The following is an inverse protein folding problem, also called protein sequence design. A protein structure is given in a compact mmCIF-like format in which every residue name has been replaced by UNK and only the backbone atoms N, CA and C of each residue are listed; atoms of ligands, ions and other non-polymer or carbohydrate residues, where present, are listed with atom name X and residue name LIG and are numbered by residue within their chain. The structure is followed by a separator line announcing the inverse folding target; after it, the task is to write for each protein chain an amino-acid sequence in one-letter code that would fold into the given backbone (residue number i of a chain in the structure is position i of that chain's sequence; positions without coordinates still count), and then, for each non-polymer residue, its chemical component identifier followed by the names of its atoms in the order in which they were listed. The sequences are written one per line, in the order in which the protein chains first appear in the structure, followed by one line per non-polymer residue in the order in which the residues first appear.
data_IF_812938089713
#
_entry.id   IF_812938089713
#
_cell.length_a   1.000
_cell.length_b   1.000
_cell.length_c   1.000
_cell.angle_alpha   90.00
_cell.angle_beta   90.00
_cell.angle_gamma   90.00
#
_symmetry.space_group_name_H-M   'P 1'
#
loop_
_entity.id
_entity.type
_entity.pdbx_description
1 polymer ?
#
# COMPACT_ATOMS: atom_id res chain seq x y z
N UNK A 1 -12.23 -11.84 -16.74
CA UNK A 1 -10.88 -12.25 -15.41
C UNK A 1 -10.28 -10.50 -14.76
N UNK A 2 -10.24 -9.92 -15.70
CA UNK A 2 -9.87 -8.63 -14.71
C UNK A 2 -10.06 -7.97 -13.93
N UNK A 3 -11.63 -8.32 -13.68
CA UNK A 3 -12.30 -7.36 -12.77
C UNK A 3 -12.18 -8.40 -11.41
N UNK A 4 -11.86 -9.58 -11.21
CA UNK A 4 -11.96 -10.61 -10.28
C UNK A 4 -10.56 -9.59 -8.77
N UNK A 5 -9.65 -9.28 -9.97
CA UNK A 5 -8.07 -8.92 -9.54
C UNK A 5 -8.20 -7.48 -9.08
N UNK A 6 -9.23 -6.52 -10.08
CA UNK A 6 -9.11 -5.40 -9.83
C UNK A 6 -10.20 -4.98 -8.51
N UNK A 7 -11.14 -5.85 -8.36
CA UNK A 7 -12.42 -5.07 -7.33
C UNK A 7 -11.97 -5.29 -5.60
N UNK A 8 -10.63 -6.14 -5.59
CA UNK A 8 -10.12 -6.68 -4.33
C UNK A 8 -9.01 -5.42 -4.21
N UNK A 9 -8.46 -4.85 -5.49
CA UNK A 9 -7.51 -4.13 -5.49
C UNK A 9 -7.60 -2.91 -4.67
N UNK A 10 -8.71 -2.21 -5.83
CA UNK A 10 -9.34 -1.03 -5.33
C UNK A 10 -10.38 -0.59 -4.45
N UNK A 11 -10.53 -2.15 -3.72
CA UNK A 11 -11.28 -1.92 -2.19
C UNK A 11 -10.28 -1.53 -1.02
N UNK A 12 -8.66 -2.27 -1.10
CA UNK A 12 -8.04 -2.14 -0.57
C UNK A 12 -7.13 -0.97 -0.84
N UNK A 13 -7.24 -0.32 -1.62
CA UNK A 13 -6.63 0.94 -2.15
C UNK A 13 -7.33 1.90 -1.41
N UNK A 14 -8.53 2.06 -2.02
CA UNK A 14 -9.73 3.02 -1.18
C UNK A 14 -9.62 2.71 0.22
N UNK A 15 -9.64 1.32 1.00
CA UNK A 15 -10.14 1.36 2.45
C UNK A 15 -8.48 1.76 3.11
N UNK A 16 -7.10 1.50 2.29
CA UNK A 16 -6.10 2.12 3.14
C UNK A 16 -5.80 3.79 2.98
N UNK A 17 -6.65 4.28 1.56
CA UNK A 17 -6.53 5.75 1.60
C UNK A 17 -7.56 6.35 2.54
N UNK A 18 -8.25 6.12 2.52
CA UNK A 18 -9.53 6.60 3.49
C UNK A 18 -8.58 6.24 5.31
N UNK A 19 -8.38 5.16 5.89
CA UNK A 19 -7.58 5.12 7.14
C UNK A 19 -6.31 5.84 7.10
N UNK A 20 -5.56 5.93 5.83
CA UNK A 20 -4.22 7.22 5.81
C UNK A 20 -4.80 8.61 5.96
N UNK A 21 -5.80 9.26 5.16
CA UNK A 21 -6.79 10.44 5.60
C UNK A 21 -6.93 10.90 6.96
N UNK A 22 -7.82 9.89 7.50
CA UNK A 22 -8.11 9.91 8.53
C UNK A 22 -7.42 9.48 9.93
N UNK A 23 -6.00 9.65 9.72
CA UNK A 23 -5.37 8.86 10.73
C UNK A 23 -4.82 10.41 11.38
N UNK A 24 -3.56 10.34 12.66
CA UNK A 24 -3.04 11.67 12.70
C UNK A 24 -1.60 11.66 11.84
N UNK A 25 -1.04 12.41 12.10
CA UNK A 25 0.09 12.81 11.48
C UNK A 25 1.16 11.95 11.37
N UNK A 26 1.33 11.27 12.54
CA UNK A 26 2.49 10.43 13.25
C UNK A 26 1.70 8.97 12.29
N UNK A 27 0.75 8.95 12.77
CA UNK A 27 0.25 7.73 11.94
C UNK A 27 0.57 7.28 10.35
N UNK A 28 0.30 8.60 9.84
CA UNK A 28 0.80 9.12 8.37
C UNK A 28 2.13 8.87 7.95
N UNK A 29 3.10 9.24 8.56
CA UNK A 29 4.57 8.75 8.62
C UNK A 29 4.85 7.48 8.72
N UNK A 30 4.13 7.06 9.61
CA UNK A 30 4.76 5.37 9.66
C UNK A 30 3.93 4.54 8.81
N UNK A 31 3.10 4.47 7.99
CA UNK A 31 2.45 4.20 7.41
C UNK A 31 2.85 4.06 5.97
N UNK A 32 3.55 5.75 5.82
CA UNK A 32 4.39 6.24 4.43
C UNK A 32 5.45 5.08 4.47
N UNK A 33 6.25 5.08 5.38
CA UNK A 33 7.64 4.51 5.68
C UNK A 33 7.45 2.95 5.24
N UNK A 34 6.29 2.52 5.70
CA UNK A 34 5.88 1.45 5.79
C UNK A 34 5.53 1.00 4.07
N UNK A 35 4.74 1.39 3.45
CA UNK A 35 5.19 1.17 2.10
C UNK A 35 5.96 2.00 1.59
N UNK A 36 7.11 2.66 1.63
CA UNK A 36 7.61 3.29 1.06
C UNK A 36 9.27 2.07 1.22
N UNK A 37 9.49 1.46 2.40
CA UNK A 37 10.12 0.57 2.44
C UNK A 37 9.55 -0.67 1.89
N UNK A 38 8.60 -1.05 2.39
CA UNK A 38 8.05 -2.40 2.00
C UNK A 38 8.30 -2.32 0.40
N UNK A 39 7.62 -1.48 -0.42
CA UNK A 39 7.80 -1.59 -2.18
C UNK A 39 9.26 -1.75 -2.44
N UNK A 40 10.13 -0.90 -1.17
CA UNK A 40 11.67 -1.26 -1.71
C UNK A 40 12.01 -2.21 -1.67
N UNK A 41 11.65 -3.07 -0.63
CA UNK A 41 12.19 -4.27 -0.56
C UNK A 41 11.23 -5.07 -1.06
N UNK A 42 10.21 -5.21 -1.24
CA UNK A 42 9.51 -6.00 -2.53
C UNK A 42 10.45 -5.84 -4.14
N UNK A 43 10.74 -4.71 -4.52
CA UNK A 43 11.23 -4.39 -5.71
C UNK A 43 12.74 -4.82 -5.78
N UNK A 44 13.37 -5.30 -4.51
CA UNK A 44 14.97 -5.50 -4.51
C UNK A 44 14.58 -7.56 -4.34
N UNK A 45 13.56 -7.65 -3.77
CA UNK A 45 13.18 -9.10 -3.99
C UNK A 45 12.54 -9.38 -5.51
N UNK A 46 12.02 -8.98 -6.09
CA UNK A 46 11.58 -9.36 -7.62
C UNK A 46 12.62 -8.83 -8.42
N UNK A 47 13.68 -7.95 -8.46
CA UNK A 47 14.46 -7.52 -9.26
C UNK A 47 15.88 -8.14 -8.70
N UNK A 48 15.94 -8.89 -7.95
CA UNK A 48 16.98 -9.80 -7.51
C UNK A 48 16.59 -11.28 -7.25
N UNK A 49 15.66 -11.48 -7.75
CA UNK A 49 14.78 -13.03 -8.36
C UNK A 49 15.63 -13.21 -9.85
#
# INVERSE_FOLDING_TARGET
MPLIYLAPLAAGALGFGAGFWSGSGVTKLIKLGAIGGGCYLAYRAVKGA
#
